data_IF_610152454168
#
_entry.id   IF_610152454168
#
_cell.length_a   1.000
_cell.length_b   1.000
_cell.length_c   1.000
_cell.angle_alpha   90.00
_cell.angle_beta   90.00
_cell.angle_gamma   90.00
#
_symmetry.space_group_name_H-M   'P 1'
#
loop_
_entity.id
_entity.type
_entity.pdbx_description
1 polymer ?
#
# COMPACT_ATOMS: atom_id res chain seq x y z
N UNK A 1 27.43 0.60 -5.52
CA UNK A 1 26.97 0.01 -6.99
C UNK A 1 25.57 0.90 -7.87
N UNK A 2 26.53 1.12 -9.08
CA UNK A 2 25.70 2.09 -9.91
C UNK A 2 24.68 1.27 -10.62
N UNK A 3 23.42 1.15 -11.30
CA UNK A 3 22.76 0.67 -12.45
C UNK A 3 22.83 1.12 -12.98
N UNK A 4 22.63 0.65 -14.49
CA UNK A 4 22.59 1.05 -15.84
C UNK A 4 20.96 1.29 -16.06
N UNK A 5 20.60 1.84 -17.08
CA UNK A 5 19.17 2.13 -17.27
C UNK A 5 18.61 0.55 -17.77
N UNK A 6 19.95 -0.85 -18.42
CA UNK A 6 19.28 -1.67 -18.62
C UNK A 6 18.84 -2.83 -17.32
N UNK A 7 20.40 -2.56 -16.36
CA UNK A 7 19.63 -3.30 -15.31
C UNK A 7 18.71 -2.66 -14.36
N UNK A 8 17.79 -1.80 -14.50
CA UNK A 8 16.53 -1.42 -14.27
C UNK A 8 15.56 -1.52 -14.38
N UNK A 9 15.91 -1.79 -16.01
CA UNK A 9 14.67 -2.57 -16.90
C UNK A 9 14.90 -4.23 -16.98
N UNK A 10 15.56 -4.62 -16.55
CA UNK A 10 15.71 -6.24 -16.50
C UNK A 10 15.26 -6.57 -14.80
N UNK A 11 15.69 -5.61 -14.18
CA UNK A 11 15.40 -5.79 -12.33
C UNK A 11 13.73 -5.68 -12.29
N UNK A 12 13.36 -4.37 -13.09
CA UNK A 12 11.56 -4.95 -13.78
C UNK A 12 10.96 -5.54 -13.94
N UNK A 13 11.31 -6.77 -15.21
CA UNK A 13 10.69 -7.42 -15.65
C UNK A 13 11.00 -8.75 -14.56
N UNK A 14 12.09 -8.92 -13.75
CA UNK A 14 12.45 -9.56 -12.61
C UNK A 14 11.64 -9.60 -11.43
N UNK A 15 10.93 -8.46 -11.60
CA UNK A 15 10.07 -8.32 -10.24
C UNK A 15 8.85 -8.72 -10.61
N UNK A 16 8.38 -8.71 -11.96
CA UNK A 16 7.16 -8.90 -12.19
C UNK A 16 7.18 -10.79 -12.11
N UNK A 17 7.80 -11.38 -12.75
CA UNK A 17 7.83 -12.75 -12.83
C UNK A 17 8.19 -13.30 -11.46
N UNK A 18 9.01 -12.97 -10.13
CA UNK A 18 9.19 -13.12 -8.77
C UNK A 18 7.78 -12.66 -8.31
N UNK A 19 6.98 -12.13 -8.59
CA UNK A 19 5.60 -11.92 -8.05
C UNK A 19 4.40 -12.75 -8.40
N UNK A 20 4.40 -12.81 -9.35
CA UNK A 20 3.27 -14.06 -10.08
C UNK A 20 3.69 -15.41 -9.66
N UNK A 21 5.04 -15.53 -9.79
CA UNK A 21 5.82 -17.08 -8.97
C UNK A 21 5.42 -17.06 -7.73
N UNK A 22 5.69 -16.26 -6.98
CA UNK A 22 5.27 -16.08 -5.53
C UNK A 22 4.13 -16.51 -5.14
N UNK A 23 2.71 -15.50 -6.10
CA UNK A 23 1.52 -15.67 -6.16
C UNK A 23 0.97 -16.88 -6.05
N UNK A 24 1.79 -17.86 -6.73
CA UNK A 24 1.24 -19.34 -7.31
C UNK A 24 1.15 -20.38 -5.82
N UNK A 25 2.12 -20.00 -5.00
CA UNK A 25 2.53 -20.00 -3.28
C UNK A 25 1.45 -19.48 -2.78
N UNK A 26 0.85 -18.58 -2.75
CA UNK A 26 0.21 -18.01 -2.08
C UNK A 26 -1.40 -18.79 -2.23
N UNK A 27 -1.71 -18.61 -3.53
CA UNK A 27 -2.85 -19.49 -3.98
C UNK A 27 -3.04 -21.09 -3.22
N UNK A 28 -2.02 -21.20 -3.12
CA UNK A 28 -1.54 -23.03 -2.84
C UNK A 28 -1.86 -22.93 -1.16
N UNK A 29 -1.13 -21.98 -0.57
CA UNK A 29 -1.38 -21.59 0.90
C UNK A 29 -3.34 -21.23 1.12
N UNK A 30 -3.87 -20.20 0.14
CA UNK A 30 -5.36 -20.24 0.99
C UNK A 30 -5.63 -21.69 0.49
N UNK A 31 -5.30 -21.77 -0.32
CA UNK A 31 -6.44 -23.79 -0.65
C UNK A 31 -6.18 -24.35 0.97
N UNK A 32 -4.70 -24.44 1.02
CA UNK A 32 -4.32 -25.59 2.05
C UNK A 32 -5.22 -24.58 3.61
N UNK A 33 -5.46 -23.54 3.73
CA UNK A 33 -6.20 -22.91 4.96
C UNK A 33 -7.54 -23.34 4.97
N UNK A 34 -8.32 -23.22 3.67
CA UNK A 34 -9.58 -23.00 3.47
C UNK A 34 -10.02 -24.85 3.73
N UNK A 35 -9.09 -25.85 3.43
CA UNK A 35 -9.32 -26.84 3.31
C UNK A 35 -9.32 -27.39 4.88
N UNK A 36 -8.53 -27.01 5.88
CA UNK A 36 -8.75 -27.25 6.78
C UNK A 36 -9.76 -26.52 8.00
N UNK A 37 -10.16 -25.42 7.34
CA UNK A 37 -11.28 -25.03 8.03
C UNK A 37 -12.36 -25.82 8.83
N UNK A 38 -12.62 -25.38 10.60
CA UNK A 38 -13.26 -25.89 10.62
C UNK A 38 -12.15 -26.94 11.86
N UNK A 39 -11.06 -27.30 11.53
CA UNK A 39 -10.28 -28.38 12.49
C UNK A 39 -9.26 -27.71 13.33
N UNK A 40 -8.72 -28.08 14.15
CA UNK A 40 -8.39 -27.65 15.64
C UNK A 40 -7.16 -26.70 15.38
N UNK A 41 -6.47 -26.82 14.50
CA UNK A 41 -4.80 -26.40 14.25
C UNK A 41 -5.36 -25.72 12.92
N UNK A 42 -5.01 -24.86 12.91
CA UNK A 42 -5.46 -23.98 11.37
C UNK A 42 -3.65 -23.33 10.53
N UNK A 43 -2.72 -23.85 11.75
CA UNK A 43 -1.52 -23.25 11.06
C UNK A 43 -1.17 -21.62 11.13
N UNK A 44 -2.20 -21.00 11.56
CA UNK A 44 -2.46 -19.19 11.96
C UNK A 44 -1.84 -18.97 13.27
N UNK A 45 -0.71 -18.47 13.78
CA UNK A 45 -0.38 -17.21 14.87
C UNK A 45 -0.69 -16.11 14.84
N UNK A 46 -0.58 -15.20 15.88
CA UNK A 46 -0.29 -14.06 16.54
C UNK A 46 0.45 -13.81 16.26
N UNK A 47 0.82 -12.70 16.17
CA UNK A 47 2.24 -11.60 16.00
C UNK A 47 2.41 -10.97 17.46
N UNK A 48 1.49 -9.61 17.45
CA UNK A 48 0.79 -8.64 18.58
C UNK A 48 -0.16 -9.24 19.31
N UNK A 49 -1.15 -9.54 18.42
CA UNK A 49 -2.79 -9.48 19.02
C UNK A 49 -3.70 -10.92 18.19
N UNK A 50 -4.76 -10.86 18.48
CA UNK A 50 -5.42 -11.58 18.02
C UNK A 50 -6.03 -11.14 16.20
N UNK A 51 -5.87 -9.78 15.88
CA UNK A 51 -5.76 -9.42 15.03
C UNK A 51 -4.64 -9.10 14.05
N UNK A 52 -3.70 -9.38 14.51
CA UNK A 52 -1.89 -9.46 13.78
C UNK A 52 -2.20 -10.44 14.08
N UNK A 53 -1.94 -11.15 12.38
CA UNK A 53 -1.88 -12.53 12.16
C UNK A 53 -0.79 -12.86 11.10
N UNK A 54 -0.19 -14.18 11.56
CA UNK A 54 0.76 -14.58 10.31
C UNK A 54 0.40 -16.10 10.50
N UNK A 55 1.09 -16.70 9.21
CA UNK A 55 0.67 -18.03 8.42
C UNK A 55 2.35 -18.47 8.76
N UNK A 56 2.56 -19.63 8.16
CA UNK A 56 3.98 -20.85 7.52
C UNK A 56 3.51 -20.33 6.18
N UNK A 57 2.46 -19.51 5.75
CA UNK A 57 2.54 -19.25 3.95
C UNK A 57 3.26 -18.05 3.68
N UNK A 58 3.25 -16.95 5.04
CA UNK A 58 3.21 -15.64 4.78
C UNK A 58 5.22 -15.89 4.51
N UNK A 59 5.78 -17.17 6.36
CA UNK A 59 7.21 -17.18 6.38
C UNK A 59 7.76 -18.09 4.61
N UNK A 60 7.10 -18.93 3.80
CA UNK A 60 7.37 -19.78 2.64
C UNK A 60 7.52 -18.75 1.55
N UNK A 61 6.55 -18.17 1.75
CA UNK A 61 6.59 -16.76 0.25
C UNK A 61 7.90 -16.03 0.64
N UNK A 62 7.98 -15.62 1.74
CA UNK A 62 9.30 -14.59 1.35
C UNK A 62 10.44 -15.54 1.56
N UNK A 63 10.43 -16.54 2.09
CA UNK A 63 11.80 -17.76 1.92
C UNK A 63 12.14 -18.22 0.35
N UNK A 64 11.13 -18.56 -0.24
CA UNK A 64 11.15 -18.23 -1.88
C UNK A 64 11.46 -16.87 -2.73
N UNK A 65 10.99 -16.02 -2.44
CA UNK A 65 11.10 -14.43 -3.05
C UNK A 65 12.66 -14.35 -2.57
N UNK A 66 13.11 -14.21 -0.80
CA UNK A 66 14.66 -14.26 -0.45
C UNK A 66 15.72 -15.00 -1.27
N UNK A 67 15.44 -16.70 -1.46
CA UNK A 67 15.79 -17.53 -2.37
C UNK A 67 16.45 -16.76 -3.58
N UNK A 68 15.00 -16.98 -4.68
CA UNK A 68 15.48 -15.91 -5.71
C UNK A 68 16.19 -14.62 -6.25
N UNK A 69 15.79 -13.48 -4.88
CA UNK A 69 16.99 -12.59 -4.84
C UNK A 69 18.54 -12.80 -4.35
N UNK A 70 18.44 -13.56 -3.85
CA UNK A 70 20.23 -14.11 -3.84
C UNK A 70 20.66 -14.73 -4.75
N UNK A 71 19.62 -15.42 -5.51
CA UNK A 71 20.23 -16.11 -7.06
C UNK A 71 20.50 -15.59 -7.76
N UNK A 72 19.43 -14.39 -8.13
CA UNK A 72 20.04 -13.06 -9.20
C UNK A 72 20.40 -11.65 -8.82
N UNK A 73 20.33 -11.67 -7.68
CA UNK A 73 20.73 -10.18 -7.09
C UNK A 73 21.11 -10.53 -5.76
N UNK A 74 22.67 -11.21 -5.70
CA UNK A 74 23.54 -11.46 -4.66
C UNK A 74 23.85 -9.99 -4.18
N UNK A 75 24.19 -9.40 -4.70
CA UNK A 75 24.76 -7.91 -4.13
C UNK A 75 23.80 -7.06 -3.34
N UNK A 76 22.40 -7.07 -3.23
CA UNK A 76 21.18 -6.07 -3.37
C UNK A 76 21.03 -6.39 -1.80
N UNK A 77 19.91 -5.36 -0.76
CA UNK A 77 19.62 -5.58 0.44
C UNK A 77 18.66 -6.29 0.53
N UNK A 78 17.70 -6.79 1.16
CA UNK A 78 16.80 -7.42 1.42
C UNK A 78 16.06 -6.83 2.69
N UNK A 79 14.62 -6.32 3.38
CA UNK A 79 13.78 -5.87 3.76
C UNK A 79 12.63 -6.58 3.52
N UNK A 80 12.20 -7.70 4.51
CA UNK A 80 10.73 -8.15 3.98
C UNK A 80 10.18 -8.12 5.81
N UNK A 81 8.90 -8.59 5.69
CA UNK A 81 8.11 -8.44 7.29
C UNK A 81 8.14 -9.56 7.94
N UNK A 82 8.59 -11.10 7.53
CA UNK A 82 9.15 -11.53 8.31
C UNK A 82 10.67 -11.90 8.87
N UNK A 83 11.53 -11.91 7.99
CA UNK A 83 12.87 -11.45 8.50
C UNK A 83 12.68 -10.43 9.25
N UNK A 84 12.60 -9.19 8.96
CA UNK A 84 12.08 -7.92 10.42
C UNK A 84 11.74 -8.65 11.36
N UNK A 85 11.04 -9.63 11.85
CA UNK A 85 9.88 -9.99 12.83
C UNK A 85 10.87 -10.90 13.50
N UNK A 86 11.55 -11.22 12.75
CA UNK A 86 12.51 -12.46 13.39
C UNK A 86 14.04 -11.54 13.75
N UNK A 87 14.34 -10.84 13.86
CA UNK A 87 14.91 -9.61 14.16
C UNK A 87 16.39 -9.15 13.01
N UNK A 88 16.09 -9.34 11.86
CA UNK A 88 16.76 -9.06 10.87
C UNK A 88 16.25 -7.41 10.39
N UNK A 89 17.26 -6.54 11.16
CA UNK A 89 17.07 -5.20 10.90
C UNK A 89 17.77 -4.56 10.31
N UNK A 90 17.42 -4.73 8.15
CA UNK A 90 18.61 -3.82 7.37
C UNK A 90 17.63 -2.61 7.46
N UNK A 91 18.72 -1.26 7.86
CA UNK A 91 18.60 -0.08 7.02
C UNK A 91 18.51 0.02 5.46
N UNK A 92 17.45 1.15 5.28
CA UNK A 92 18.24 2.18 4.13
C UNK A 92 19.32 2.18 3.81
N UNK A 93 19.62 2.25 2.67
CA UNK A 93 21.20 2.50 2.45
C UNK A 93 21.29 3.11 0.62
N UNK A 94 22.22 3.58 0.46
CA UNK A 94 22.81 3.86 -0.82
C UNK A 94 22.35 2.46 -1.83
N UNK A 95 22.68 1.29 -1.08
CA UNK A 95 22.58 0.12 -1.67
C UNK A 95 20.97 -0.39 -2.54
N UNK A 96 20.75 -0.96 -3.63
CA UNK A 96 19.17 -1.22 -3.95
C UNK A 96 18.80 -2.69 -3.01
N UNK A 97 17.95 -2.12 -2.54
CA UNK A 97 17.43 -3.08 -1.49
C UNK A 97 15.34 -3.55 -2.38
N UNK A 98 15.51 -4.62 -1.92
CA UNK A 98 14.69 -5.17 -2.41
C UNK A 98 13.35 -5.41 -0.76
N UNK A 99 12.27 -4.49 -0.89
CA UNK A 99 11.35 -4.62 0.04
C UNK A 99 10.35 -4.87 0.11
N UNK A 100 9.73 -6.11 0.79
CA UNK A 100 8.82 -6.89 0.24
C UNK A 100 8.09 -7.15 1.50
N UNK A 101 7.03 -7.07 1.41
CA UNK A 101 5.71 -8.22 1.99
C UNK A 101 5.62 -9.29 1.30
N UNK A 102 5.52 -10.35 1.65
CA UNK A 102 5.13 -11.49 1.64
C UNK A 102 3.83 -12.16 1.16
N UNK A 103 2.74 -11.47 2.26
CA UNK A 103 1.32 -11.69 1.75
C UNK A 103 0.42 -10.40 2.39
N UNK A 104 0.67 -9.37 1.96
CA UNK A 104 0.06 -7.89 2.27
C UNK A 104 -1.85 -8.07 2.57
N UNK A 105 -2.27 -8.27 3.52
CA UNK A 105 -3.53 -8.76 3.80
C UNK A 105 -3.56 -10.19 4.63
N UNK A 106 -2.73 -10.34 5.09
CA UNK A 106 -2.64 -12.10 6.21
C UNK A 106 -4.43 -12.30 6.21
N UNK A 107 -5.21 -11.36 7.21
CA UNK A 107 -6.43 -11.50 7.69
C UNK A 107 -7.26 -12.15 6.60
N UNK A 108 -7.28 -11.29 5.39
CA UNK A 108 -8.36 -11.51 4.51
C UNK A 108 -8.01 -12.77 3.86
N UNK A 109 -6.30 -13.34 3.96
CA UNK A 109 -6.03 -14.44 3.39
C UNK A 109 -6.40 -15.68 4.20
N UNK A 110 -6.07 -15.58 5.38
CA UNK A 110 -6.62 -16.36 6.45
C UNK A 110 -8.13 -16.67 6.43
N UNK A 111 -9.17 -15.49 6.37
CA UNK A 111 -10.13 -15.50 5.99
C UNK A 111 -11.51 -16.02 4.49
N UNK A 112 -9.98 -15.95 3.43
CA UNK A 112 -10.90 -16.43 1.49
C UNK A 112 -11.44 -14.87 1.43
N UNK A 113 -11.09 -13.90 2.12
CA UNK A 113 -11.10 -12.54 1.07
C UNK A 113 -10.36 -12.75 -0.11
N UNK A 114 -10.40 -11.98 -1.29
CA UNK A 114 -9.74 -12.36 -2.15
C UNK A 114 -8.87 -10.64 -2.48
N UNK A 115 -8.90 -10.24 -1.21
CA UNK A 115 -8.28 -8.55 -1.30
C UNK A 115 -7.14 -9.03 0.04
N UNK A 116 -5.95 -9.70 -0.74
CA UNK A 116 -4.58 -10.33 -0.68
C UNK A 116 -3.67 -9.96 -1.73
N UNK A 117 -2.51 -10.12 -1.32
CA UNK A 117 -1.23 -9.81 -2.29
C UNK A 117 0.37 -10.01 -1.94
N UNK A 118 0.62 -10.39 -2.92
CA UNK A 118 2.36 -9.54 -2.96
C UNK A 118 2.77 -8.69 -2.78
N UNK A 119 3.70 -7.72 -2.14
CA UNK A 119 4.17 -6.40 -2.25
C UNK A 119 5.54 -6.21 -2.52
N UNK A 120 6.25 -5.92 -4.26
CA UNK A 120 7.75 -6.29 -3.97
C UNK A 120 8.03 -4.84 -4.82
N UNK A 121 8.71 -4.08 -3.68
CA UNK A 121 9.24 -2.54 -4.09
C UNK A 121 10.88 -2.26 -4.14
N UNK A 122 11.31 -1.71 -5.20
CA UNK A 122 12.62 -2.02 -4.89
C UNK A 122 13.22 -0.49 -4.81
N UNK A 123 13.98 -0.08 -3.40
CA UNK A 123 14.87 1.34 -3.42
C UNK A 123 16.30 0.88 -3.90
N UNK A 124 16.13 2.43 -4.55
CA UNK A 124 17.35 2.92 -4.80
C UNK A 124 17.75 4.02 -4.51
N UNK A 125 19.37 4.25 -4.06
CA UNK A 125 19.34 5.49 -3.57
C UNK A 125 18.43 6.46 -2.48
N UNK A 126 18.12 5.59 -1.77
CA UNK A 126 16.75 6.03 -0.70
C UNK A 126 15.63 6.56 -1.20
N UNK A 127 15.06 5.69 -2.30
CA UNK A 127 14.39 6.65 -2.92
C UNK A 127 13.78 5.25 -3.59
N UNK A 128 12.33 4.84 -3.22
CA UNK A 128 11.73 3.90 -4.27
C UNK A 128 11.94 4.00 -5.73
N UNK A 129 11.89 2.85 -6.70
CA UNK A 129 12.75 3.62 -7.92
C UNK A 129 11.35 2.36 -8.64
N UNK A 130 10.99 0.61 -8.33
CA UNK A 130 10.08 -0.04 -8.74
C UNK A 130 9.12 -0.17 -7.73
N UNK A 131 7.78 -0.87 -8.26
CA UNK A 131 6.92 -1.42 -7.50
C UNK A 131 6.14 -2.28 -8.46
N UNK A 132 6.20 -3.34 -7.77
CA UNK A 132 4.99 -4.78 -8.34
C UNK A 132 4.47 -4.95 -6.85
N UNK A 133 2.64 -4.78 -7.36
CA UNK A 133 1.82 -5.57 -6.70
C UNK A 133 1.08 -6.71 -7.12
N UNK A 134 0.85 -8.03 -6.99
CA UNK A 134 0.24 -8.88 -7.15
C UNK A 134 -0.56 -9.92 -6.65
N UNK A 135 -2.02 -8.80 -6.95
CA UNK A 135 -2.84 -10.16 -6.62
C UNK A 135 -3.45 -11.42 -7.17
N UNK A 136 -3.14 -12.85 -6.28
CA UNK A 136 -3.28 -13.55 -7.18
C UNK A 136 -4.82 -14.17 -7.41
N UNK A 137 -5.16 -13.75 -6.04
CA UNK A 137 -6.99 -14.34 -6.01
C UNK A 137 -7.90 -13.87 -7.97
N UNK A 138 -6.89 -12.53 -8.18
CA UNK A 138 -7.92 -11.73 -9.51
C UNK A 138 -7.34 -12.01 -10.30
N UNK A 139 -5.87 -11.89 -10.55
CA UNK A 139 -5.04 -12.25 -10.99
C UNK A 139 -4.61 -10.64 -11.59
N UNK A 140 -4.34 -9.57 -11.12
CA UNK A 140 -4.30 -8.70 -11.21
C UNK A 140 -2.84 -8.13 -10.52
N UNK A 141 -1.82 -7.82 -11.90
CA UNK A 141 -0.82 -7.35 -11.79
C UNK A 141 -0.79 -5.98 -11.65
N UNK A 142 -0.25 -5.13 -10.70
CA UNK A 142 0.23 -4.05 -10.69
C UNK A 142 1.22 -4.07 -10.92
N UNK A 143 1.91 -3.18 -11.61
CA UNK A 143 3.69 -2.59 -11.58
C UNK A 143 3.66 -0.93 -12.13
N UNK A 144 5.07 -0.35 -11.79
CA UNK A 144 5.37 0.98 -11.60
C UNK A 144 6.83 1.05 -12.26
N UNK A 145 7.22 1.87 -12.84
CA UNK A 145 8.68 2.18 -12.76
C UNK A 145 9.29 3.60 -12.81
N UNK A 146 9.44 4.11 -12.18
CA UNK A 146 9.92 5.58 -11.90
C UNK A 146 10.23 6.16 -12.84
N UNK A 147 9.36 7.21 -13.50
CA UNK A 147 9.74 7.63 -14.98
C UNK A 147 9.23 6.80 -16.17
N UNK A 148 8.61 5.55 -15.79
CA UNK A 148 8.00 4.71 -16.74
C UNK A 148 6.27 5.31 -16.99
N UNK A 149 6.07 5.22 -15.46
CA UNK A 149 4.60 5.16 -15.87
C UNK A 149 4.18 3.73 -14.96
N UNK A 150 2.99 3.71 -14.57
CA UNK A 150 2.17 2.29 -13.79
C UNK A 150 1.57 1.87 -14.78
N UNK A 151 1.17 0.21 -14.80
CA UNK A 151 0.17 -0.12 -15.40
C UNK A 151 -0.47 -1.30 -14.87
N UNK A 152 -1.67 -1.80 -15.30
CA UNK A 152 -2.37 -2.94 -14.77
C UNK A 152 -2.35 -4.09 -15.97
N UNK A 153 -2.46 -5.31 -15.16
CA UNK A 153 -2.23 -6.72 -15.98
C UNK A 153 -3.11 -7.28 -15.52
N UNK A 154 -4.21 -7.90 -16.12
CA UNK A 154 -5.18 -8.47 -15.79
C UNK A 154 -5.91 -9.89 -16.83
N UNK A 155 -7.02 -10.89 -16.36
CA UNK A 155 -7.45 -11.64 -17.17
C UNK A 155 -7.88 -10.71 -18.55
N UNK A 156 -8.72 -9.51 -18.25
CA UNK A 156 -9.65 -8.74 -18.99
C UNK A 156 -9.22 -7.77 -19.51
N UNK A 157 -7.62 -7.21 -19.17
CA UNK A 157 -7.01 -6.47 -19.98
C UNK A 157 -5.07 -7.36 -19.78
N UNK A 158 -4.46 -8.09 -20.95
CA UNK A 158 -4.22 -8.87 -20.88
C UNK A 158 -2.68 -8.29 -21.53
N UNK A 159 -3.16 -7.28 -22.50
CA UNK A 159 -2.21 -6.18 -22.20
C UNK A 159 -2.05 -5.17 -21.18
N UNK A 160 -1.12 -4.63 -21.00
CA UNK A 160 -0.68 -3.44 -19.93
C UNK A 160 -1.65 -2.26 -20.25
N UNK A 161 -2.37 -2.10 -19.07
CA UNK A 161 -3.71 -0.78 -19.52
C UNK A 161 -2.65 0.28 -18.77
N UNK A 162 -2.51 1.67 -19.21
CA UNK A 162 -1.95 2.08 -18.25
C UNK A 162 -2.35 2.98 -17.45
N UNK A 163 -2.11 3.59 -15.88
CA UNK A 163 -2.71 4.11 -14.88
C UNK A 163 -2.82 5.10 -14.89
N UNK A 164 -3.73 6.12 -14.40
CA UNK A 164 -5.11 5.78 -13.66
C UNK A 164 -5.86 5.42 -14.80
N UNK A 165 -6.44 4.31 -14.80
CA UNK A 165 -7.87 3.57 -15.85
C UNK A 165 -8.90 4.28 -16.40
N UNK A 166 -8.78 5.75 -16.02
CA UNK A 166 -9.10 7.14 -16.31
C UNK A 166 -9.14 8.54 -16.43
N UNK A 167 -9.17 9.19 -17.33
CA UNK A 167 -8.25 10.58 -17.51
C UNK A 167 -8.89 11.63 -15.82
N UNK A 168 -7.58 12.00 -15.27
CA UNK A 168 -8.20 12.46 -14.11
C UNK A 168 -9.01 13.52 -13.92
N UNK A 169 -10.17 13.48 -13.67
CA UNK A 169 -10.63 14.81 -13.44
C UNK A 169 -10.57 16.13 -12.48
N UNK A 170 -10.76 17.10 -12.31
CA UNK A 170 -11.14 17.86 -11.07
C UNK A 170 -11.85 17.36 -9.67
N UNK A 171 -10.88 17.30 -8.46
CA UNK A 171 -11.74 17.05 -7.25
C UNK A 171 -11.47 18.05 -6.73
N UNK A 172 -12.93 18.57 -6.24
CA UNK A 172 -13.29 20.04 -5.54
C UNK A 172 -13.34 20.10 -4.38
N UNK A 173 -13.30 18.67 -2.85
CA UNK A 173 -13.78 18.99 -1.45
C UNK A 173 -13.66 17.64 -1.71
N UNK A 174 -13.34 17.44 -0.59
CA UNK A 174 -13.46 15.92 0.57
C UNK A 174 -14.79 15.67 0.51
N UNK A 175 -16.16 16.40 0.59
CA UNK A 175 -17.38 15.35 0.09
C UNK A 175 -17.50 14.25 -1.57
N UNK A 176 -17.08 14.70 -1.77
CA UNK A 176 -16.42 14.18 -3.13
C UNK A 176 -15.99 12.59 -3.43
N UNK A 177 -14.86 13.07 -1.83
CA UNK A 177 -14.45 11.29 -1.98
C UNK A 177 -14.57 9.95 -1.67
N UNK A 178 -14.15 9.15 -2.04
CA UNK A 178 -14.15 7.58 -1.52
C UNK A 178 -12.81 7.63 -0.84
N UNK A 179 -12.62 7.27 0.51
CA UNK A 179 -11.77 7.15 0.82
C UNK A 179 -11.70 5.55 1.91
N UNK A 180 -10.33 5.61 1.79
CA UNK A 180 -9.46 4.04 2.16
C UNK A 180 -8.66 4.42 3.81
N UNK A 181 -9.64 3.65 4.26
CA UNK A 181 -8.65 3.64 5.95
C UNK A 181 -8.87 2.52 6.99
N UNK A 182 -8.35 2.12 7.46
CA UNK A 182 -7.85 0.56 7.83
C UNK A 182 -7.99 1.17 9.75
N UNK A 183 -8.60 0.16 10.23
CA UNK A 183 -8.35 -0.43 11.54
C UNK A 183 -7.06 -0.75 12.28
N UNK A 184 -6.43 -1.44 11.39
CA UNK A 184 -4.95 -1.87 11.87
C UNK A 184 -4.65 -2.76 12.68
N UNK A 185 -3.44 -3.02 13.49
CA UNK A 185 -3.36 -3.55 14.70
C UNK A 185 -3.17 -3.00 16.12
N UNK A 186 -3.22 -1.81 16.25
CA UNK A 186 -3.58 -0.76 17.64
C UNK A 186 -4.80 -0.58 17.94
N UNK A 187 -5.50 -1.67 18.73
CA UNK A 187 -6.31 -1.78 19.56
C UNK A 187 -6.38 -1.21 20.66
N UNK A 188 -5.72 -0.23 21.05
CA UNK A 188 -5.64 0.29 22.21
C UNK A 188 -6.60 1.26 22.30
N UNK A 189 -7.52 1.56 23.82
CA UNK A 189 -8.28 2.64 23.54
C UNK A 189 -8.21 3.98 22.78
N UNK A 190 -6.95 4.44 23.03
CA UNK A 190 -6.89 6.03 22.87
C UNK A 190 -6.84 5.57 20.90
N UNK A 191 -5.92 4.93 20.17
CA UNK A 191 -6.32 4.75 19.00
C UNK A 191 -7.52 4.54 18.43
N UNK A 192 -8.44 3.43 19.07
CA UNK A 192 -9.26 2.92 18.48
C UNK A 192 -10.60 4.63 18.73
N UNK A 193 -10.69 5.19 19.81
CA UNK A 193 -11.21 6.17 19.90
C UNK A 193 -10.89 7.15 19.11
N UNK A 194 -9.75 7.83 18.88
CA UNK A 194 -8.84 8.86 17.57
C UNK A 194 -9.66 8.24 16.40
N UNK A 195 -9.24 6.90 15.83
CA UNK A 195 -9.73 6.21 14.67
C UNK A 195 -11.26 6.32 14.67
N UNK A 196 -12.21 6.22 15.59
CA UNK A 196 -13.88 6.32 15.81
C UNK A 196 -14.17 8.13 15.25
N UNK A 197 -13.65 9.14 16.02
CA UNK A 197 -13.81 10.35 16.23
C UNK A 197 -13.29 10.73 14.52
N UNK A 198 -12.40 10.54 13.73
CA UNK A 198 -11.72 10.52 12.78
C UNK A 198 -12.71 10.21 11.66
N UNK A 199 -13.11 8.74 11.35
CA UNK A 199 -14.30 8.10 10.71
C UNK A 199 -15.61 8.76 10.87
N UNK A 200 -15.89 9.55 12.04
CA UNK A 200 -17.49 10.20 11.97
C UNK A 200 -17.14 11.43 11.71
N UNK A 201 -16.03 12.02 11.42
CA UNK A 201 -16.10 13.28 10.75
C UNK A 201 -15.41 12.60 9.29
N UNK A 202 -15.54 12.25 9.20
CA UNK A 202 -15.33 11.87 7.12
C UNK A 202 -16.32 11.83 6.92
N UNK A 203 -17.48 10.77 7.58
CA UNK A 203 -18.61 10.28 6.93
C UNK A 203 -19.79 11.11 7.40
N UNK A 204 -19.42 12.33 8.89
CA UNK A 204 -21.22 12.72 9.14
C UNK A 204 -21.13 13.88 8.36
N UNK A 205 -22.22 14.62 8.88
CA UNK A 205 -22.93 15.60 7.97
C UNK A 205 -22.63 17.02 8.86
N UNK A 206 -22.17 17.47 8.34
CA UNK A 206 -21.73 18.68 9.01
C UNK A 206 -22.47 20.53 9.28
N UNK A 207 -23.41 19.98 8.28
CA UNK A 207 -24.36 21.09 7.56
C UNK A 207 -25.71 21.12 8.45
N UNK A 208 -26.36 20.14 9.03
CA UNK A 208 -27.75 20.23 9.67
C UNK A 208 -27.80 20.07 11.13
N UNK A 209 -29.04 20.32 11.54
CA UNK A 209 -29.36 20.56 12.95
C UNK A 209 -28.74 19.05 13.21
N UNK A 210 -28.17 18.95 14.52
CA UNK A 210 -27.57 17.38 15.07
C UNK A 210 -26.14 17.19 14.33
N UNK A 211 -25.84 17.87 13.55
CA UNK A 211 -24.40 17.84 12.94
C UNK A 211 -23.30 17.20 13.70
N UNK A 212 -22.47 16.19 12.79
CA UNK A 212 -21.06 16.00 13.25
C UNK A 212 -20.42 17.19 13.27
N UNK A 213 -20.08 17.50 14.32
CA UNK A 213 -18.47 18.84 14.41
C UNK A 213 -17.31 18.56 13.24
N UNK A 214 -17.20 19.15 12.61
CA UNK A 214 -16.35 19.05 11.22
C UNK A 214 -16.64 18.19 10.64
N UNK A 215 -17.13 17.48 10.60
CA UNK A 215 -18.22 16.23 9.67
C UNK A 215 -18.12 16.98 7.92
N UNK A 216 -17.47 16.60 7.04
CA UNK A 216 -17.49 16.14 5.97
C UNK A 216 -18.06 15.91 4.93
N UNK A 217 -18.88 14.81 5.18
CA UNK A 217 -19.67 14.23 4.19
C UNK A 217 -19.32 13.09 3.07
N UNK A 218 -18.21 12.45 3.62
CA UNK A 218 -17.40 12.17 2.05
C UNK A 218 -18.29 10.79 1.47
N UNK A 219 -17.99 10.92 0.10
CA UNK A 219 -19.34 9.70 -0.81
C UNK A 219 -18.87 8.58 0.06
N UNK A 220 -18.06 8.03 0.70
CA UNK A 220 -17.65 6.88 1.30
C UNK A 220 -15.98 6.06 1.90
N UNK A 221 -16.77 5.76 2.99
CA UNK A 221 -15.00 4.66 3.62
C UNK A 221 -15.09 3.72 3.42
N UNK A 222 -13.97 2.76 2.79
CA UNK A 222 -13.70 1.63 2.82
C UNK A 222 -12.40 1.39 3.66
N UNK A 223 -12.53 0.18 4.24
CA UNK A 223 -11.73 -0.58 5.07
C UNK A 223 -11.45 -2.20 5.05
N UNK A 224 -10.60 -2.33 3.83
CA UNK A 224 -10.44 -3.24 3.05
C UNK A 224 -9.02 -4.29 3.62
N UNK A 225 -7.93 -3.79 4.57
CA UNK A 225 -7.02 -4.81 5.16
C UNK A 225 -5.84 -5.02 4.30
N UNK A 226 -5.92 -4.37 2.88
CA UNK A 226 -4.50 -4.42 2.22
C UNK A 226 -3.55 -3.24 1.79
N UNK A 227 -2.72 -2.82 2.90
CA UNK A 227 -2.21 -1.44 2.28
C UNK A 227 -1.89 -1.15 0.99
N UNK A 228 -1.20 -2.28 0.37
CA UNK A 228 -0.58 -2.29 -1.02
C UNK A 228 -2.28 -2.31 -1.98
N UNK A 229 -2.87 -2.60 -1.73
CA UNK A 229 -3.84 -2.72 -2.65
C UNK A 229 -4.88 -1.46 -2.34
N UNK A 230 -4.73 -1.08 -1.15
CA UNK A 230 -5.43 0.33 -1.31
C UNK A 230 -4.38 1.53 -2.07
N UNK A 231 -3.19 1.59 -1.84
CA UNK A 231 -2.48 2.47 -2.94
C UNK A 231 -2.59 2.00 -4.60
N UNK A 232 -2.32 0.80 -4.71
CA UNK A 232 -2.62 -0.03 -5.93
C UNK A 232 -4.37 0.88 -6.43
N UNK A 233 -5.67 0.86 -6.04
CA UNK A 233 -6.59 1.25 -5.78
C UNK A 233 -6.75 2.52 -6.21
N UNK A 234 -5.92 3.78 -5.64
CA UNK A 234 -5.72 5.05 -5.63
C UNK A 234 -5.30 5.29 -7.07
N UNK A 235 -3.96 4.27 -6.97
CA UNK A 235 -3.37 4.42 -8.37
C UNK A 235 -4.55 4.35 -9.63
N UNK A 236 -5.19 3.61 -9.54
CA UNK A 236 -6.19 3.05 -10.58
C UNK A 236 -7.26 4.02 -10.70
N UNK A 237 -8.01 4.78 -9.54
CA UNK A 237 -8.90 5.60 -9.60
C UNK A 237 -10.25 5.22 -8.64
N UNK A 238 -10.14 3.90 -8.22
CA UNK A 238 -10.99 3.03 -7.94
C UNK A 238 -11.51 3.45 -5.90
N UNK A 239 -10.41 4.32 -5.73
CA UNK A 239 -9.97 5.21 -4.35
C UNK A 239 -9.77 6.42 -4.59
N UNK A 240 -10.15 7.93 -4.02
CA UNK A 240 -9.34 8.91 -4.08
C UNK A 240 -8.43 9.55 -3.16
N UNK A 241 -8.57 8.84 -2.01
CA UNK A 241 -7.62 8.93 -1.22
C UNK A 241 -7.40 7.88 -0.19
N UNK A 242 -6.29 7.15 0.41
CA UNK A 242 -5.56 6.39 1.47
C UNK A 242 -5.21 7.09 2.36
N UNK A 243 -4.91 6.91 3.49
CA UNK A 243 -4.70 7.00 5.03
C UNK A 243 -4.33 5.99 5.98
N UNK A 244 -3.27 5.63 6.44
CA UNK A 244 -3.30 5.23 7.63
C UNK A 244 -2.06 5.28 8.39
N UNK A 245 -2.04 4.87 9.09
CA UNK A 245 -0.74 4.59 10.72
C UNK A 245 -0.84 3.30 11.13
N UNK A 246 0.93 3.31 10.75
CA UNK A 246 1.18 1.81 11.67
C UNK A 246 1.56 1.16 10.52
N UNK A 247 1.31 1.32 9.24
CA UNK A 247 2.04 0.34 8.06
C UNK A 247 3.99 0.14 8.01
N UNK A 248 4.43 -0.56 7.93
CA UNK A 248 6.18 -0.62 7.64
C UNK A 248 5.79 -0.35 5.89
N UNK A 249 7.34 0.44 5.96
CA UNK A 249 7.62 0.17 4.63
C UNK A 249 7.53 -1.02 3.25
N UNK A 250 7.46 -1.99 4.02
CA UNK A 250 6.82 -3.18 2.76
C UNK A 250 5.61 -2.74 2.21
N UNK A 251 4.71 -2.67 3.64
CA UNK A 251 3.47 -2.05 2.75
C UNK A 251 3.55 -1.34 2.18
N UNK A 252 3.93 -0.40 1.64
CA UNK A 252 3.10 0.45 0.98
C UNK A 252 4.90 0.84 -0.16
N UNK A 253 5.85 0.97 0.17
CA UNK A 253 7.18 0.55 -1.02
C UNK A 253 6.63 0.15 -2.43
N UNK A 254 6.31 -0.84 -2.87
CA UNK A 254 5.30 -1.18 -3.75
C UNK A 254 4.30 -0.04 -4.66
N UNK A 255 3.76 -0.13 -3.58
CA UNK A 255 2.32 0.53 -3.95
C UNK A 255 2.53 2.54 -3.85
N UNK A 256 3.77 3.01 -3.47
CA UNK A 256 4.32 4.05 -3.43
C UNK A 256 4.58 4.69 -5.14
N UNK A 257 5.59 3.56 -5.52
CA UNK A 257 5.61 3.90 -7.01
C UNK A 257 4.80 3.72 -7.98
N UNK A 258 3.61 3.02 -7.70
CA UNK A 258 2.32 2.96 -9.21
C UNK A 258 1.67 4.18 -8.74
N UNK A 259 1.33 4.39 -7.45
CA UNK A 259 0.80 5.43 -7.61
C UNK A 259 1.31 6.82 -7.67
N UNK A 260 2.25 7.14 -7.78
CA UNK A 260 3.21 8.27 -7.91
C UNK A 260 3.37 8.59 -9.64
N UNK A 261 3.94 7.15 -10.05
CA UNK A 261 3.63 7.00 -12.05
C UNK A 261 1.83 7.08 -12.05
N UNK A 262 1.10 6.90 -11.66
CA UNK A 262 0.08 7.27 -11.92
C UNK A 262 -0.62 8.57 -11.74
N UNK A 263 0.34 9.40 -11.25
CA UNK A 263 -0.05 10.73 -10.93
C UNK A 263 -0.39 11.20 -9.63
N UNK A 264 -0.80 10.44 -8.97
CA UNK A 264 -0.58 10.56 -7.43
C UNK A 264 0.23 11.37 -6.37
N UNK A 265 0.05 11.80 -5.25
CA UNK A 265 0.58 12.16 -4.51
C UNK A 265 0.56 11.52 -3.39
N UNK A 266 1.87 11.14 -2.33
CA UNK A 266 2.05 10.81 -1.48
C UNK A 266 2.81 11.54 -0.53
N UNK A 267 2.56 11.63 0.57
CA UNK A 267 2.87 12.20 2.12
C UNK A 267 3.25 11.49 3.22
N UNK A 268 3.95 12.05 4.10
CA UNK A 268 3.86 11.33 5.60
C UNK A 268 3.12 11.82 6.40
N UNK A 269 3.19 11.94 7.90
CA UNK A 269 2.34 12.78 8.83
C UNK A 269 1.91 13.83 8.10
N UNK A 270 1.10 14.63 9.58
CA UNK A 270 0.25 15.47 9.23
C UNK A 270 1.36 17.19 9.21
N UNK A 271 2.42 16.63 9.67
CA UNK A 271 3.93 17.66 9.90
C UNK A 271 4.97 17.83 8.79
N UNK A 272 4.40 16.48 8.06
CA UNK A 272 5.67 15.89 7.21
C UNK A 272 5.62 17.30 5.48
N UNK A 273 6.48 17.77 5.33
CA UNK A 273 6.18 18.90 4.13
C UNK A 273 5.91 17.71 2.79
N UNK A 274 4.75 18.35 2.13
CA UNK A 274 3.78 17.91 1.30
C UNK A 274 4.97 17.98 0.01
N UNK A 275 5.83 17.33 -0.61
CA UNK A 275 6.84 17.81 -1.31
C UNK A 275 6.76 17.16 -2.61
N UNK A 276 6.09 16.20 -2.77
CA UNK A 276 5.87 14.71 -4.16
C UNK A 276 7.19 13.81 -3.89
N UNK A 277 7.96 13.93 -2.99
CA UNK A 277 9.22 13.34 -3.11
C UNK A 277 9.22 12.12 -1.66
N UNK A 278 9.17 10.70 -2.01
CA UNK A 278 9.63 10.02 -0.64
C UNK A 278 10.45 9.49 -0.86
N UNK A 279 10.83 9.82 0.42
CA UNK A 279 12.44 9.13 1.00
C UNK A 279 12.67 8.55 2.09
N UNK A 280 13.70 7.97 2.68
CA UNK A 280 13.45 7.09 3.57
C UNK A 280 12.82 7.49 5.03
N UNK A 281 12.78 9.16 5.46
CA UNK A 281 11.78 9.11 6.59
C UNK A 281 10.36 9.08 6.04
N UNK A 282 9.70 9.23 5.09
CA UNK A 282 8.25 9.14 4.56
C UNK A 282 8.25 7.40 4.50
N UNK A 283 9.52 6.64 4.23
CA UNK A 283 8.77 5.37 4.24
C UNK A 283 9.59 4.35 5.37
N UNK A 284 9.83 5.24 6.49
CA UNK A 284 10.05 4.41 7.99
C UNK A 284 9.11 5.14 8.88
N UNK A 285 8.63 6.40 8.84
CA UNK A 285 7.45 7.51 9.64
C UNK A 285 6.28 6.55 9.62
N UNK A 286 5.65 5.66 9.01
CA UNK A 286 4.40 4.73 9.61
C UNK A 286 3.81 5.47 9.12
N UNK A 287 3.27 6.38 8.82
CA UNK A 287 2.53 7.27 8.62
C UNK A 287 2.07 7.54 7.08
N UNK A 288 1.09 7.54 6.10
CA UNK A 288 1.12 7.23 5.09
C UNK A 288 -0.36 8.44 4.76
N UNK A 289 -0.42 9.13 3.87
CA UNK A 289 -1.64 9.23 2.79
C UNK A 289 -1.50 9.23 1.36
N UNK A 290 -2.20 9.03 0.76
CA UNK A 290 -2.03 8.98 -0.52
C UNK A 290 -3.42 9.27 -1.52
N UNK A 291 -3.00 10.63 -2.45
CA UNK A 291 -4.37 10.98 -3.18
C UNK A 291 -4.20 10.87 -4.45
N UNK A 292 -5.25 10.53 -5.24
CA UNK A 292 -5.15 9.82 -6.78
C UNK A 292 -4.38 11.23 -7.50
N UNK A 293 -4.27 11.27 -8.95
CA UNK A 293 -3.71 12.40 -9.99
C UNK A 293 -5.16 13.08 -9.60
N UNK A 294 -4.79 14.20 -10.24
CA UNK A 294 -5.86 15.21 -9.88
C UNK A 294 -6.12 16.31 -11.39
N UNK A 295 -7.22 16.37 -12.29
CA UNK A 295 -6.79 17.50 -13.41
C UNK A 295 -7.12 18.73 -12.84
N UNK A 296 -5.99 19.47 -13.90
CA UNK A 296 -6.03 20.78 -14.21
C UNK A 296 -7.29 21.81 -14.18
N UNK A 297 -7.62 22.81 -13.59
CA UNK A 297 -8.86 23.68 -13.88
C UNK A 297 -8.30 24.94 -14.19
N UNK A 298 -9.37 26.41 -14.44
CA UNK A 298 -8.80 27.50 -14.77
C UNK A 298 -7.89 28.23 -13.36
N UNK A 299 -8.71 27.21 -12.42
CA UNK A 299 -8.14 28.02 -10.93
C UNK A 299 -7.32 27.36 -10.63
N UNK A 300 -6.75 26.46 -10.59
CA UNK A 300 -5.99 25.33 -9.48
C UNK A 300 -5.29 24.34 -10.62
N UNK A 301 -4.17 24.04 -10.36
CA UNK A 301 -3.27 22.95 -10.75
C UNK A 301 -3.59 21.56 -10.26
N UNK A 302 -3.77 20.65 -10.58
CA UNK A 302 -3.95 18.81 -9.99
C UNK A 302 -3.12 18.79 -8.93
N UNK A 303 -1.97 19.45 -8.94
CA UNK A 303 -1.38 19.36 -7.59
C UNK A 303 -1.45 20.33 -6.71
N UNK A 304 -1.66 21.33 -6.90
CA UNK A 304 -2.28 21.93 -5.86
C UNK A 304 -3.53 22.01 -5.24
N UNK A 305 -4.29 21.36 -5.96
CA UNK A 305 -5.88 20.70 -5.29
C UNK A 305 -5.64 19.50 -4.39
N UNK A 306 -4.24 18.73 -4.82
CA UNK A 306 -3.71 17.74 -4.47
C UNK A 306 -3.49 18.29 -2.65
N UNK A 307 -3.03 18.83 -2.83
CA UNK A 307 -2.15 19.60 -1.27
C UNK A 307 -3.32 20.24 -0.28
N UNK A 308 -4.06 20.98 -1.28
CA UNK A 308 -5.61 21.46 -0.68
C UNK A 308 -5.94 20.64 -0.08
N UNK A 309 -6.56 19.45 -0.43
CA UNK A 309 -7.12 18.77 -0.22
C UNK A 309 -6.55 17.23 0.97
N UNK A 310 -5.44 17.06 1.29
CA UNK A 310 -4.21 16.25 1.67
C UNK A 310 -4.63 17.13 3.61
N UNK A 311 -4.23 18.72 3.11
CA UNK A 311 -4.48 19.65 4.22
C UNK A 311 -5.66 19.62 4.92
N UNK A 312 -6.84 19.74 4.40
CA UNK A 312 -8.27 19.58 4.55
C UNK A 312 -8.63 18.04 5.73
N UNK A 313 -7.83 17.01 4.84
CA UNK A 313 -7.83 16.14 5.31
C UNK A 313 -7.54 15.71 6.55
N UNK A 314 -6.04 15.75 6.81
CA UNK A 314 -5.30 16.25 8.02
C UNK A 314 -5.74 17.08 8.98
N UNK A 315 -6.71 18.13 8.72
CA UNK A 315 -7.65 18.96 9.57
C UNK A 315 -9.05 18.31 10.01
N UNK A 316 -9.28 17.31 9.28
CA UNK A 316 -10.40 16.67 9.95
C UNK A 316 -10.07 15.12 10.47
N UNK A 317 -8.48 14.67 10.30
CA UNK A 317 -8.38 13.28 11.15
C UNK A 317 -7.79 13.70 12.27
N UNK A 318 -7.40 12.53 13.62
CA UNK A 318 -6.86 13.01 14.53
C UNK A 318 -5.23 12.08 14.12
N UNK A 319 -4.55 12.42 14.86
CA UNK A 319 -2.84 11.90 14.32
C UNK A 319 -2.76 10.83 15.72
N UNK A 320 -2.04 10.16 15.89
CA UNK A 320 -1.21 9.49 16.82
C UNK A 320 -0.02 8.85 16.62
N UNK A 321 0.73 8.16 17.74
CA UNK A 321 2.12 7.96 17.31
C UNK A 321 1.73 6.13 16.92
N UNK A 322 2.94 5.78 15.68
CA UNK A 322 2.49 4.34 15.41
C UNK A 322 3.20 3.26 16.56
N UNK A 323 2.61 2.56 16.75
CA UNK A 323 3.43 0.96 18.14
C UNK A 323 4.47 0.67 17.42
#
# INVERSE_FOLDING_TARGET
MQLSTDDILALYGFCQELARSAGAIILQGSKAILEQKGKQDHGVNEKKNAVDLVTEWDVRVEEYVKAKIRENYPAFSFIGEESYSAGEQNPITEIPTFCVDPIDGTTNFVHGFPYACISIGVIYQKSPIIGVVYNPFLDQLYHGLKGHGSYLVSPLHPTPLRLPLSTPGPFRSLSEAQVGVEWGSDRSKQVMEAKSRSYARLAGDGSQKGKVEGGRMIHSLRSLGSAALNFVNVASGGLDIYWEIGCWPWDVCAGVVIAQEAGGLVGGSSETPITGIVDENILTGRKYIVIRGIGDTPEETGLDAQKRLIKEFYETVEDWAPN
#
